data_IF_843779964812
#
_entry.id   IF_843779964812
#
_cell.length_a   1.000
_cell.length_b   1.000
_cell.length_c   1.000
_cell.angle_alpha   90.00
_cell.angle_beta   90.00
_cell.angle_gamma   90.00
#
_symmetry.space_group_name_H-M   'P 1'
#
loop_
_entity.id
_entity.type
_entity.pdbx_description
1 polymer ?
#
# COMPACT_ATOMS: atom_id res chain seq x y z
N UNK A 1 38.28 9.14 -34.34
CA UNK A 1 38.04 8.87 -33.30
C UNK A 1 37.18 9.53 -32.06
N UNK A 2 37.35 10.68 -32.21
CA UNK A 2 37.92 11.41 -31.34
C UNK A 2 35.99 12.10 -31.02
N UNK A 3 34.93 12.30 -32.22
CA UNK A 3 34.10 11.99 -32.20
C UNK A 3 32.99 10.88 -31.69
N UNK A 4 33.27 9.85 -31.89
CA UNK A 4 32.89 8.53 -31.36
C UNK A 4 33.05 8.15 -29.76
N UNK A 5 34.29 8.95 -29.60
CA UNK A 5 34.49 8.63 -28.14
C UNK A 5 33.68 9.76 -27.40
N UNK A 6 33.34 11.05 -27.88
CA UNK A 6 32.41 11.93 -27.47
C UNK A 6 31.33 11.92 -27.34
N UNK A 7 30.94 11.24 -28.22
CA UNK A 7 29.29 10.89 -28.60
C UNK A 7 28.44 9.81 -27.68
N UNK A 8 29.73 8.83 -27.61
CA UNK A 8 29.46 7.91 -26.41
C UNK A 8 29.45 8.17 -24.41
N UNK A 9 30.43 9.55 -24.47
CA UNK A 9 30.53 10.43 -23.33
C UNK A 9 28.81 11.15 -23.26
N UNK A 10 28.96 11.29 -24.22
CA UNK A 10 27.63 12.23 -24.19
C UNK A 10 26.36 11.12 -24.03
N UNK A 11 25.99 9.89 -24.50
CA UNK A 11 24.83 8.99 -24.56
C UNK A 11 25.24 8.33 -22.58
N UNK A 12 26.05 8.27 -22.51
CA UNK A 12 26.32 7.78 -20.81
C UNK A 12 25.51 8.96 -20.09
N UNK A 13 26.42 10.10 -20.10
CA UNK A 13 25.61 11.09 -18.91
C UNK A 13 24.41 11.00 -19.24
N UNK A 14 23.57 11.23 -20.90
CA UNK A 14 22.17 10.96 -21.10
C UNK A 14 21.44 9.99 -20.16
N UNK A 15 22.33 8.59 -20.17
CA UNK A 15 21.52 7.77 -19.28
C UNK A 15 21.58 7.67 -17.90
N UNK A 16 22.83 8.30 -17.36
CA UNK A 16 23.00 8.58 -15.83
C UNK A 16 22.09 9.55 -15.54
N UNK A 17 21.80 10.63 -16.19
CA UNK A 17 20.34 11.79 -15.81
C UNK A 17 19.36 11.08 -15.90
N UNK A 18 18.82 10.07 -16.75
CA UNK A 18 17.97 9.11 -16.64
C UNK A 18 17.83 8.33 -15.21
N UNK A 19 18.66 7.98 -15.22
CA UNK A 19 18.68 6.62 -14.01
C UNK A 19 18.33 7.93 -12.90
N UNK A 20 18.62 9.16 -12.69
CA UNK A 20 18.95 9.90 -11.36
C UNK A 20 17.46 10.30 -11.46
N UNK A 21 16.65 11.07 -12.11
CA UNK A 21 15.16 11.03 -12.42
C UNK A 21 14.28 9.84 -12.09
N UNK A 22 14.48 8.66 -12.40
CA UNK A 22 14.01 7.78 -12.22
C UNK A 22 14.26 7.31 -10.44
N UNK A 23 15.21 7.40 -10.29
CA UNK A 23 15.40 7.17 -8.74
C UNK A 23 15.15 8.72 -7.89
N UNK A 24 14.95 9.51 -8.64
CA UNK A 24 14.36 10.79 -8.24
C UNK A 24 12.65 10.35 -7.62
N UNK A 25 11.76 9.89 -8.91
CA UNK A 25 10.49 9.25 -8.79
C UNK A 25 10.28 7.82 -8.17
N UNK A 26 10.97 7.46 -8.21
CA UNK A 26 10.86 5.76 -6.95
C UNK A 26 10.72 6.37 -5.64
N UNK A 27 12.03 7.32 -5.30
CA UNK A 27 12.12 7.82 -3.86
C UNK A 27 10.93 8.74 -3.36
N UNK A 28 10.08 9.20 -4.19
CA UNK A 28 8.73 10.11 -4.22
C UNK A 28 8.03 9.34 -4.06
N UNK A 29 7.96 8.32 -4.85
CA UNK A 29 6.42 7.17 -4.70
C UNK A 29 6.66 6.23 -3.16
N UNK A 30 8.20 5.92 -2.92
CA UNK A 30 8.44 5.38 -1.52
C UNK A 30 7.69 5.90 -0.52
N UNK A 31 7.97 7.46 -0.56
CA UNK A 31 7.99 8.15 0.24
C UNK A 31 6.06 8.07 0.61
N UNK A 32 5.69 8.45 -0.68
CA UNK A 32 3.78 8.50 -0.81
C UNK A 32 3.10 7.14 -0.21
N UNK A 33 3.65 6.32 -0.77
CA UNK A 33 3.56 4.60 0.13
C UNK A 33 3.88 4.88 1.40
N UNK A 34 4.72 4.88 2.07
CA UNK A 34 4.96 5.42 3.67
C UNK A 34 3.84 6.04 4.09
N UNK A 35 3.91 7.45 3.55
CA UNK A 35 3.07 8.18 4.15
C UNK A 35 1.29 8.00 4.05
N UNK A 36 1.00 6.92 3.27
CA UNK A 36 -0.42 6.42 2.71
C UNK A 36 -0.23 5.33 4.36
N UNK A 37 0.28 4.52 4.18
CA UNK A 37 0.81 3.65 5.25
C UNK A 37 0.17 3.65 6.74
N UNK A 38 1.12 4.67 6.66
CA UNK A 38 1.48 5.42 8.39
C UNK A 38 -0.13 6.52 7.99
N UNK A 39 -0.57 6.96 7.44
CA UNK A 39 -2.05 7.77 7.50
C UNK A 39 -2.95 7.16 8.25
N UNK A 40 -2.78 4.99 7.32
CA UNK A 40 -3.59 4.64 7.30
C UNK A 40 -4.04 3.55 8.88
N UNK A 41 -2.73 3.71 9.57
CA UNK A 41 -3.09 3.36 10.82
C UNK A 41 -3.15 4.45 11.82
N UNK A 42 -2.64 5.41 11.59
CA UNK A 42 -3.11 6.38 13.22
C UNK A 42 -4.72 6.72 12.80
N UNK A 43 -5.00 6.44 11.40
CA UNK A 43 -6.50 6.99 11.23
C UNK A 43 -7.63 5.95 11.98
N UNK A 44 -7.01 4.45 11.78
CA UNK A 44 -7.85 2.84 12.55
C UNK A 44 -7.35 3.22 13.91
N UNK A 45 -6.21 3.78 14.25
CA UNK A 45 -6.09 3.70 16.24
C UNK A 45 -6.65 5.17 16.33
N UNK A 46 -6.98 5.87 16.28
CA UNK A 46 -7.51 7.26 16.47
C UNK A 46 -9.11 6.52 16.36
N UNK A 47 -9.83 6.16 15.47
CA UNK A 47 -11.09 5.63 15.63
C UNK A 47 -11.20 4.67 16.58
N UNK A 48 -10.43 3.45 16.67
CA UNK A 48 -10.55 2.67 18.07
C UNK A 48 -10.08 2.81 18.95
N UNK A 49 -9.59 4.37 19.18
CA UNK A 49 -9.46 4.78 20.29
C UNK A 49 -10.44 5.91 20.87
N UNK A 50 -10.89 6.42 20.07
CA UNK A 50 -11.88 7.62 20.37
C UNK A 50 -13.53 6.32 20.54
N UNK A 51 -13.73 5.26 19.80
CA UNK A 51 -14.77 4.14 20.37
C UNK A 51 -14.67 3.59 21.18
N UNK A 52 -13.14 3.32 21.78
CA UNK A 52 -12.88 2.68 23.29
C UNK A 52 -13.50 3.54 24.38
N UNK A 53 -13.01 4.63 24.51
CA UNK A 53 -13.80 5.94 25.44
C UNK A 53 -15.17 5.99 25.48
N UNK A 54 -15.38 6.40 24.15
CA UNK A 54 -16.91 6.41 24.25
C UNK A 54 -17.90 5.46 24.77
N UNK A 55 -17.15 4.09 24.51
CA UNK A 55 -17.85 2.81 25.04
C UNK A 55 -17.63 2.27 26.99
N UNK A 56 -16.16 3.38 26.99
CA UNK A 56 -16.00 3.03 28.57
C UNK A 56 -16.12 4.73 29.20
N UNK A 57 -16.65 5.41 28.73
CA UNK A 57 -18.57 6.53 29.23
C UNK A 57 -19.41 6.27 29.33
N UNK A 58 -19.82 5.75 28.19
CA UNK A 58 -21.29 4.84 28.70
C UNK A 58 -21.64 3.91 29.30
N UNK A 59 -20.66 2.73 29.75
CA UNK A 59 -20.50 1.78 30.95
C UNK A 59 -20.35 2.02 31.93
N UNK A 60 -19.51 3.66 32.17
CA UNK A 60 -19.40 4.32 33.30
C UNK A 60 -20.87 4.72 33.90
N UNK A 61 -21.66 5.51 32.99
CA UNK A 61 -22.74 6.50 32.87
C UNK A 61 -24.23 5.43 33.41
N UNK A 62 -24.08 3.94 32.30
CA UNK A 62 -25.17 2.87 33.19
C UNK A 62 -24.40 2.60 34.08
N UNK A 63 -23.63 2.21 34.59
CA UNK A 63 -23.20 1.71 36.15
C UNK A 63 -22.99 2.44 37.11
N UNK A 64 -23.54 4.28 37.24
CA UNK A 64 -23.83 5.17 37.66
C UNK A 64 -25.41 4.60 38.01
N UNK A 65 -25.98 4.99 37.05
CA UNK A 65 -27.77 4.80 36.52
C UNK A 65 -27.86 3.16 37.65
N UNK A 66 -27.58 2.18 37.20
CA UNK A 66 -27.59 0.99 38.17
C UNK A 66 -27.60 1.15 39.46
N UNK A 67 -26.33 1.90 39.97
CA UNK A 67 -26.41 2.54 41.26
C UNK A 67 -27.36 2.95 41.77
N UNK A 68 -27.96 3.78 41.44
CA UNK A 68 -28.98 4.59 41.51
C UNK A 68 -30.44 4.09 42.63
N UNK A 69 -30.70 4.04 43.74
CA UNK A 69 -31.68 3.34 44.34
C UNK A 69 -33.39 3.38 43.11
N UNK A 70 -33.02 4.58 42.94
CA UNK A 70 -34.50 4.97 42.37
C UNK A 70 -34.73 4.14 41.01
N UNK A 71 -33.81 3.54 39.97
CA UNK A 71 -33.88 2.26 39.37
C UNK A 71 -34.70 1.24 39.02
N UNK A 72 -35.70 1.46 38.12
CA UNK A 72 -36.63 0.57 38.37
C UNK A 72 -36.08 -0.92 38.02
N UNK A 73 -36.58 -2.28 38.20
CA UNK A 73 -36.12 -3.51 38.04
C UNK A 73 -36.38 -3.88 36.27
N UNK A 74 -36.97 -3.21 35.79
CA UNK A 74 -36.97 -3.70 34.30
C UNK A 74 -35.92 -2.69 33.56
N UNK A 75 -35.53 -1.50 34.17
CA UNK A 75 -34.55 -0.70 33.75
C UNK A 75 -33.05 -1.16 34.08
N UNK A 76 -33.27 -1.60 34.87
CA UNK A 76 -31.96 -2.29 35.44
C UNK A 76 -31.76 -3.86 34.93
N UNK A 77 -32.57 -4.46 34.12
CA UNK A 77 -32.28 -5.41 33.08
C UNK A 77 -32.09 -4.99 32.15
N UNK A 78 -32.39 -3.61 31.34
CA UNK A 78 -32.00 -2.92 30.04
C UNK A 78 -30.72 -2.88 30.53
N UNK A 79 -30.33 -1.84 31.51
CA UNK A 79 -28.68 -1.63 31.41
C UNK A 79 -27.61 -2.47 31.71
N UNK A 80 -28.16 -3.65 32.26
CA UNK A 80 -27.20 -5.28 32.29
C UNK A 80 -27.23 -5.87 30.88
N UNK A 81 -28.09 -5.72 30.04
CA UNK A 81 -28.40 -6.16 28.56
C UNK A 81 -27.30 -4.73 27.61
N UNK A 82 -27.32 -3.92 27.93
CA UNK A 82 -26.50 -3.11 27.35
C UNK A 82 -24.56 -3.32 27.90
N UNK A 83 -24.33 -3.20 29.00
CA UNK A 83 -23.16 -3.54 29.78
C UNK A 83 -22.92 -4.71 29.25
N UNK A 84 -23.52 -5.76 28.73
CA UNK A 84 -22.81 -6.81 28.01
C UNK A 84 -22.80 -6.65 26.50
N UNK A 85 -23.76 -5.42 25.94
CA UNK A 85 -23.46 -5.37 24.62
C UNK A 85 -21.95 -4.30 24.41
N UNK A 86 -21.98 -3.29 25.37
CA UNK A 86 -20.55 -2.72 25.31
C UNK A 86 -19.20 -3.60 25.65
N UNK A 87 -19.63 -4.75 26.50
CA UNK A 87 -18.33 -5.48 27.14
C UNK A 87 -17.96 -6.12 25.61
N UNK A 88 -19.08 -7.00 24.53
CA UNK A 88 -18.61 -7.27 23.39
C UNK A 88 -17.86 -6.14 22.19
N UNK A 89 -18.32 -5.34 22.45
CA UNK A 89 -17.60 -4.32 21.48
C UNK A 89 -16.62 -3.60 22.04
N UNK A 90 -16.13 -3.89 23.24
CA UNK A 90 -14.85 -3.15 23.81
C UNK A 90 -14.07 -4.64 22.98
N UNK A 91 -14.01 -5.73 23.01
CA UNK A 91 -13.44 -7.02 22.78
C UNK A 91 -13.28 -7.10 21.88
N UNK A 92 -14.41 -6.60 20.74
CA UNK A 92 -14.24 -6.21 19.47
C UNK A 92 -13.14 -5.51 19.22
N UNK A 93 -13.15 -4.50 20.15
CA UNK A 93 -12.56 -3.12 19.44
C UNK A 93 -11.03 -4.17 19.80
N UNK A 94 -10.55 -4.42 20.81
CA UNK A 94 -8.97 -5.31 21.36
C UNK A 94 -9.06 -5.91 20.01
N UNK A 95 -9.57 -7.32 19.46
CA UNK A 95 -9.67 -8.13 18.30
C UNK A 95 -9.02 -7.15 16.92
N UNK A 96 -9.45 -6.07 16.75
CA UNK A 96 -9.49 -5.26 15.46
C UNK A 96 -7.96 -4.62 15.53
N UNK A 97 -7.57 -3.84 17.07
CA UNK A 97 -6.26 -3.97 17.36
C UNK A 97 -5.23 -4.35 17.09
N UNK A 98 -5.64 -5.76 17.58
CA UNK A 98 -4.34 -7.12 17.27
C UNK A 98 -4.27 -7.22 16.20
N UNK A 99 -5.23 -7.42 15.27
CA UNK A 99 -5.08 -7.70 13.81
C UNK A 99 -4.81 -6.29 12.98
N UNK A 100 -5.05 -4.88 13.22
CA UNK A 100 -4.67 -4.42 12.41
C UNK A 100 -3.47 -3.93 11.83
N UNK A 101 -2.08 -4.51 12.23
CA UNK A 101 -1.42 -4.42 11.43
C UNK A 101 -0.86 -6.09 11.12
N UNK A 102 -1.43 -6.61 11.08
CA UNK A 102 -1.89 -7.79 9.92
C UNK A 102 -3.01 -8.17 9.14
N UNK A 103 -3.18 -6.36 8.74
CA UNK A 103 -4.78 -6.84 7.53
C UNK A 103 -3.92 -6.33 6.05
N UNK A 104 -5.09 -7.45 5.20
CA UNK A 104 -4.72 -7.56 3.87
C UNK A 104 -3.93 -6.27 2.81
N UNK A 105 -4.67 -4.93 3.55
CA UNK A 105 -4.23 -3.61 3.49
C UNK A 105 -2.84 -3.30 3.72
N UNK A 106 -2.81 -3.67 5.05
CA UNK A 106 -0.91 -3.37 5.63
C UNK A 106 -0.31 -4.15 4.73
N UNK A 107 -0.44 -5.05 5.36
CA UNK A 107 0.22 -6.22 4.16
C UNK A 107 1.12 -6.20 2.63
N UNK A 108 0.11 -5.80 1.92
CA UNK A 108 0.07 -5.40 0.62
C UNK A 108 0.88 -4.13 0.30
N UNK A 109 0.95 -3.58 1.32
CA UNK A 109 1.39 -1.90 0.82
C UNK A 109 2.93 -1.86 1.47
N UNK A 110 3.22 -2.82 2.70
CA UNK A 110 4.79 -3.53 3.00
C UNK A 110 4.86 -4.36 1.78
N UNK A 111 4.43 -5.18 1.18
CA UNK A 111 5.23 -5.66 0.32
C UNK A 111 5.61 -5.04 -1.26
N UNK A 112 4.48 -4.04 -1.15
CA UNK A 112 4.84 -2.57 -1.99
C UNK A 112 5.94 -1.92 -1.86
N UNK A 113 6.43 -1.43 -0.61
CA UNK A 113 7.03 -0.50 -0.23
C UNK A 113 8.61 -1.59 -0.80
N UNK A 114 8.33 -2.77 -0.08
CA UNK A 114 9.85 -3.35 -0.27
C UNK A 114 10.02 -3.97 -1.29
N UNK A 115 9.69 -4.19 -2.49
CA UNK A 115 9.05 -3.96 -3.80
C UNK A 115 10.35 -2.59 -4.49
N UNK A 116 8.85 -1.68 -4.47
CA UNK A 116 9.60 -0.17 -4.81
C UNK A 116 11.47 0.18 -4.15
N UNK A 117 11.77 -0.49 -2.68
CA UNK A 117 13.19 -0.33 -2.20
C UNK A 117 14.01 -1.00 -3.07
N UNK A 118 13.63 -2.40 -3.16
CA UNK A 118 14.88 -3.45 -4.35
C UNK A 118 14.53 -2.75 -5.59
N UNK A 119 13.80 -1.55 -6.22
CA UNK A 119 14.28 -1.47 -7.27
C UNK A 119 15.09 -0.39 -6.88
N UNK A 120 14.94 0.58 -6.10
CA UNK A 120 15.96 1.80 -5.43
C UNK A 120 17.39 1.41 -5.89
N UNK A 121 17.64 0.01 -4.97
CA UNK A 121 18.53 -0.36 -4.68
C UNK A 121 19.50 -0.92 -5.85
N UNK A 122 18.85 -1.64 -7.03
CA UNK A 122 18.88 -2.30 -7.83
C UNK A 122 19.76 -0.66 -8.61
N UNK A 123 18.90 0.74 -8.98
CA UNK A 123 18.85 1.50 -10.08
C UNK A 123 20.62 1.99 -9.21
N UNK A 124 20.36 2.54 -7.99
CA UNK A 124 21.55 2.58 -7.25
C UNK A 124 23.07 2.03 -7.32
N UNK A 125 23.02 0.89 -7.43
CA UNK A 125 23.79 -0.17 -7.60
C UNK A 125 23.92 -0.36 -8.94
N UNK A 126 23.63 0.07 -10.38
CA UNK A 126 23.57 0.16 -11.73
C UNK A 126 23.80 1.25 -12.33
N UNK A 127 23.60 2.64 -11.42
CA UNK A 127 24.39 4.07 -11.57
C UNK A 127 25.44 3.82 -11.11
N UNK A 128 26.02 3.11 -9.69
CA UNK A 128 27.28 3.31 -9.12
C UNK A 128 28.19 2.74 -10.38
N UNK A 129 27.43 1.33 -10.76
CA UNK A 129 28.68 0.95 -12.47
C UNK A 129 29.03 1.89 -13.13
N UNK A 130 27.78 2.35 -13.85
CA UNK A 130 27.92 3.37 -14.62
C UNK A 130 28.53 4.59 -14.48
N UNK A 131 28.70 4.61 -13.37
CA UNK A 131 29.50 6.22 -12.84
C UNK A 131 31.03 5.81 -12.88
N UNK A 132 31.63 4.71 -12.44
CA UNK A 132 32.66 3.87 -12.20
C UNK A 132 33.51 3.36 -12.99
N UNK A 133 32.99 3.29 -14.24
CA UNK A 133 33.03 3.02 -15.76
C UNK A 133 33.56 4.44 -16.60
N UNK A 134 32.12 5.35 -16.44
CA UNK A 134 32.66 6.38 -17.03
C UNK A 134 34.11 7.58 -16.07
N UNK A 135 34.11 7.09 -15.12
CA UNK A 135 35.45 7.82 -14.35
C UNK A 135 36.47 7.15 -14.58
N UNK A 136 36.68 5.86 -14.85
CA UNK A 136 38.01 5.21 -15.30
C UNK A 136 38.02 4.66 -16.68
N UNK A 137 37.81 6.47 -17.55
CA UNK A 137 37.63 6.49 -18.87
C UNK A 137 37.77 5.27 -19.74
N UNK A 138 36.80 4.25 -19.43
CA UNK A 138 36.41 3.23 -20.14
C UNK A 138 34.93 3.15 -20.54
N UNK A 139 34.76 4.25 -20.71
CA UNK A 139 33.14 5.19 -21.27
C UNK A 139 33.32 5.33 -22.86
N UNK A 140 34.87 4.58 -23.31
CA UNK A 140 34.95 4.44 -24.66
C UNK A 140 34.79 3.28 -25.18
N UNK A 141 34.62 1.68 -24.21
CA UNK A 141 33.72 1.05 -25.74
C UNK A 141 32.96 0.16 -24.69
N UNK A 142 31.67 0.44 -24.91
CA UNK A 142 30.49 -0.58 -24.73
C UNK A 142 30.69 -0.94 -26.36
N UNK A 143 31.14 -2.32 -26.16
CA UNK A 143 30.68 -2.66 -27.76
C UNK A 143 29.20 -2.80 -28.24
N UNK A 144 28.49 -3.08 -29.21
CA UNK A 144 27.24 -2.53 -30.02
C UNK A 144 26.77 -3.84 -29.20
N UNK A 145 27.02 -4.97 -28.35
CA UNK A 145 26.63 -5.60 -27.63
C UNK A 145 26.32 -5.02 -26.07
N UNK A 146 27.00 -5.13 -25.65
CA UNK A 146 26.66 -4.33 -24.49
C UNK A 146 25.73 -2.81 -24.01
N UNK A 147 25.23 -2.33 -25.02
CA UNK A 147 25.04 -1.42 -25.29
C UNK A 147 23.52 -1.63 -25.93
N UNK A 148 23.56 -2.84 -26.49
CA UNK A 148 21.70 -3.06 -26.82
C UNK A 148 21.20 -3.95 -25.89
N UNK A 149 22.20 -4.53 -24.93
CA UNK A 149 21.93 -5.39 -23.61
C UNK A 149 21.20 -4.02 -22.45
N UNK A 150 21.96 -3.21 -22.56
CA UNK A 150 21.39 -2.44 -21.57
C UNK A 150 20.42 -1.30 -22.02
N UNK A 151 20.32 -1.15 -23.29
CA UNK A 151 18.97 -0.26 -23.67
C UNK A 151 18.09 -1.54 -23.49
N UNK A 152 17.99 -2.94 -24.01
CA UNK A 152 16.82 -4.02 -23.32
C UNK A 152 16.58 -3.81 -22.04
N UNK A 153 17.54 -3.88 -21.03
CA UNK A 153 17.62 -3.78 -19.59
C UNK A 153 16.59 -2.87 -18.80
N UNK A 154 16.74 -1.39 -19.70
CA UNK A 154 16.16 -0.02 -19.64
C UNK A 154 14.68 -0.24 -19.86
N UNK A 155 14.71 -0.90 -21.24
CA UNK A 155 13.10 -0.87 -21.82
C UNK A 155 11.95 -1.87 -21.04
N UNK A 156 13.36 -2.96 -20.43
CA UNK A 156 12.06 -3.85 -19.51
C UNK A 156 11.65 -3.37 -18.34
N UNK A 157 12.38 -2.03 -18.29
CA UNK A 157 12.51 -1.85 -16.83
C UNK A 157 10.87 -0.59 -16.85
N UNK A 158 11.36 0.09 -18.27
CA UNK A 158 10.03 0.71 -18.16
C UNK A 158 8.76 0.36 -18.43
N UNK A 159 8.58 -1.39 -18.79
CA UNK A 159 7.67 -2.00 -19.27
C UNK A 159 7.19 -2.39 -17.83
N UNK A 160 7.92 -2.69 -17.13
CA UNK A 160 7.72 -3.05 -15.77
C UNK A 160 7.03 -2.27 -14.67
N UNK A 161 8.00 -1.23 -14.96
CA UNK A 161 6.85 0.38 -14.35
C UNK A 161 5.72 0.64 -14.87
N UNK A 162 5.53 0.52 -16.32
CA UNK A 162 4.08 0.42 -16.93
C UNK A 162 2.98 -0.30 -16.25
N UNK A 163 3.61 -1.66 -16.46
CA UNK A 163 2.47 -2.54 -16.35
C UNK A 163 2.25 -2.40 -14.49
N UNK A 164 3.00 -2.25 -13.75
CA UNK A 164 3.06 -1.84 -11.87
C UNK A 164 1.82 -0.73 -12.00
N UNK A 165 2.10 0.62 -12.77
CA UNK A 165 1.57 1.96 -12.55
C UNK A 165 0.19 1.28 -13.50
N UNK A 166 -0.28 0.91 -14.42
CA UNK A 166 -1.25 0.31 -14.60
C UNK A 166 -2.04 -0.49 -13.98
N UNK A 167 -1.55 -1.46 -13.04
CA UNK A 167 -1.98 -2.32 -12.31
C UNK A 167 -2.38 -1.31 -10.69
N UNK A 168 -1.68 -0.73 -10.48
CA UNK A 168 -2.10 0.21 -9.43
C UNK A 168 -3.26 1.58 -10.01
N UNK A 169 -3.17 2.04 -10.74
CA UNK A 169 -4.40 2.24 -11.58
C UNK A 169 -5.66 1.71 -11.50
N UNK A 170 -5.70 0.60 -12.07
CA UNK A 170 -6.69 -0.79 -11.89
C UNK A 170 -7.08 -1.28 -10.94
N UNK A 171 -6.50 -1.17 -9.83
CA UNK A 171 -6.85 -1.17 -8.27
C UNK A 171 -7.37 -0.38 -7.69
N UNK A 172 -7.13 0.58 -8.35
CA UNK A 172 -7.17 2.36 -7.59
C UNK A 172 -8.92 2.61 -8.16
N UNK A 173 -9.09 2.05 -9.32
CA UNK A 173 -10.43 2.06 -9.87
C UNK A 173 -11.53 0.92 -8.85
N UNK A 174 -10.98 0.37 -8.74
CA UNK A 174 -11.82 -0.99 -8.23
C UNK A 174 -12.51 -1.74 -9.53
N UNK A 175 -13.04 -2.89 -9.01
CA UNK A 175 -13.59 -3.92 -10.22
C UNK A 175 -14.80 -3.60 -10.44
N UNK A 176 -14.57 -3.09 -11.80
CA UNK A 176 -16.19 -2.25 -12.20
C UNK A 176 -16.65 -3.10 -13.55
N UNK A 177 -18.07 -2.95 -13.00
CA UNK A 177 -18.55 -3.78 -14.36
C UNK A 177 -19.09 -3.32 -15.86
N UNK A 178 -18.59 -4.40 -16.57
CA UNK A 178 -18.55 -4.14 -18.31
C UNK A 178 -20.01 -3.31 -18.64
N UNK A 179 -20.95 -4.00 -18.24
CA UNK A 179 -22.44 -3.61 -18.39
C UNK A 179 -23.49 -3.53 -17.35
N UNK A 180 -24.50 -2.62 -17.65
CA UNK A 180 -25.21 -2.82 -16.87
C UNK A 180 -25.85 -3.37 -16.41
N UNK A 181 -26.40 -4.12 -15.44
CA UNK A 181 -27.05 -5.20 -14.87
C UNK A 181 -28.06 -5.10 -12.86
N UNK A 182 -28.54 -6.08 -13.05
CA UNK A 182 -29.01 -6.38 -11.67
C UNK A 182 -28.41 -7.38 -11.16
N UNK A 183 -27.56 -6.44 -9.41
CA UNK A 183 -26.65 -7.60 -8.87
C UNK A 183 -27.93 -8.50 -8.17
N UNK A 184 -27.72 -10.27 -8.43
CA UNK A 184 -28.02 -11.18 -8.26
C UNK A 184 -27.63 -11.65 -7.11
N UNK A 185 -26.43 -11.78 -6.88
CA UNK A 185 -25.55 -12.57 -5.84
C UNK A 185 -24.39 -11.35 -5.48
N UNK A 186 -23.87 -11.69 -3.98
CA UNK A 186 -22.79 -10.97 -3.36
C UNK A 186 -22.31 -11.84 -2.70
N UNK A 187 -21.25 -12.33 -2.82
CA UNK A 187 -20.58 -13.35 -1.93
C UNK A 187 -19.18 -12.82 -1.37
N UNK A 188 -19.42 -11.42 -1.81
CA UNK A 188 -17.56 -10.39 -1.48
C UNK A 188 -18.18 -9.87 0.17
N UNK A 189 -17.55 -10.49 1.21
CA UNK A 189 -17.49 -9.61 2.21
C UNK A 189 -16.27 -8.54 2.81
N UNK A 190 -16.36 -7.44 3.30
CA UNK A 190 -15.75 -6.25 3.39
C UNK A 190 -14.39 -6.83 4.08
N UNK A 191 -13.64 -6.62 4.06
CA UNK A 191 -11.87 -7.20 4.84
C UNK A 191 -12.14 -8.80 4.17
N UNK A 192 -12.52 -9.24 4.07
CA UNK A 192 -11.86 -11.09 3.34
C UNK A 192 -10.85 -11.43 2.58
N UNK A 193 -9.98 -12.06 2.56
CA UNK A 193 -8.88 -12.56 1.74
C UNK A 193 -10.17 -13.44 0.72
N UNK A 194 -9.57 -13.07 -0.92
CA UNK A 194 -10.51 -13.75 -1.88
C UNK A 194 -9.51 -14.40 -2.20
N UNK A 195 -9.43 -15.66 -2.78
CA UNK A 195 -8.75 -16.29 -3.80
C UNK A 195 -8.97 -15.65 -5.55
N UNK A 196 -7.66 -15.83 -6.06
CA UNK A 196 -7.70 -15.05 -7.66
C UNK A 196 -8.69 -16.39 -8.56
N UNK A 197 -9.71 -15.62 -9.16
CA UNK A 197 -11.14 -16.34 -9.70
C UNK A 197 -12.12 -16.67 -8.90
N UNK A 198 -12.29 -16.10 -7.97
CA UNK A 198 -13.11 -16.10 -6.86
C UNK A 198 -14.27 -15.34 -7.57
N UNK A 199 -15.64 -15.62 -7.51
CA UNK A 199 -16.90 -15.21 -8.12
C UNK A 199 -17.52 -14.33 -6.77
N UNK A 200 -17.53 -12.91 -6.47
CA UNK A 200 -17.61 -11.82 -5.91
C UNK A 200 -19.01 -11.68 -5.87
N UNK A 201 -19.33 -11.21 -7.01
CA UNK A 201 -20.62 -10.21 -7.76
C UNK A 201 -21.29 -11.34 -9.10
N UNK A 202 -22.50 -11.52 -9.01
CA UNK A 202 -23.24 -11.78 -10.24
C UNK A 202 -24.22 -10.80 -10.63
N UNK A 203 -24.10 -10.50 -11.61
CA UNK A 203 -24.98 -9.29 -12.76
C UNK A 203 -25.68 -10.33 -13.40
N UNK A 204 -27.31 -9.70 -13.69
CA UNK A 204 -28.05 -10.34 -14.98
C UNK A 204 -28.09 -8.96 -15.27
#
# INVERSE_FOLDING_TARGET
>A
ENSKSQAKLNEANTNLAVLDQQLTDYKAYLKELQDKLAKSQRETQRQLSEESYELSRKSADLSKELQNSATSADRAKEINKELQDISASQARNSYVQSIAGSSDYVVNMQNEIASVQEHIEECETYKAKMQAQKDAGEGSILNGYQSKGYAADRDLAQLTYKEAEEQYYSAKKGIVADFDGIVTECTGVSGASVAEGAQLITLE
#
